data_IF_613383338430
#
_entry.id   IF_613383338430
#
_cell.length_a   1.000
_cell.length_b   1.000
_cell.length_c   1.000
_cell.angle_alpha   90.00
_cell.angle_beta   90.00
_cell.angle_gamma   90.00
#
_symmetry.space_group_name_H-M   'P 1'
#
loop_
_entity.id
_entity.type
_entity.pdbx_description
1 polymer ?
#
# COMPACT_ATOMS: atom_id res chain seq x y z
N UNK A 1 -9.90 -7.05 -25.39
CA UNK A 1 -9.12 -7.17 -23.84
C UNK A 1 -7.89 -6.57 -23.85
N UNK A 2 -8.12 -5.23 -23.48
CA UNK A 2 -6.79 -4.50 -23.98
C UNK A 2 -5.93 -4.11 -22.37
N UNK A 3 -5.46 -5.17 -22.49
CA UNK A 3 -3.80 -4.92 -21.35
C UNK A 3 -3.22 -3.69 -21.90
N UNK A 4 -2.24 -3.01 -20.84
CA UNK A 4 -2.49 -2.92 -19.69
C UNK A 4 -3.48 -2.31 -18.93
N UNK A 5 -3.58 -2.94 -17.79
CA UNK A 5 -4.59 -1.42 -16.84
C UNK A 5 -3.97 -0.34 -15.76
N UNK A 6 -4.13 0.32 -16.36
CA UNK A 6 -3.24 1.50 -15.72
C UNK A 6 -4.27 1.91 -14.54
N UNK A 7 -3.71 2.57 -13.20
CA UNK A 7 -4.11 3.07 -12.06
C UNK A 7 -3.34 4.52 -11.65
N UNK A 8 -3.65 5.87 -11.49
CA UNK A 8 -3.40 7.23 -11.06
C UNK A 8 -3.70 6.91 -9.50
N UNK A 9 -2.61 6.53 -8.75
CA UNK A 9 -3.42 6.90 -7.28
C UNK A 9 -2.77 8.50 -6.51
N UNK A 10 -3.22 8.90 -6.07
CA UNK A 10 -2.49 10.02 -5.02
C UNK A 10 -1.38 9.76 -3.82
N UNK A 11 -0.08 10.05 -4.12
CA UNK A 11 0.99 9.89 -2.76
C UNK A 11 0.45 10.36 -2.00
N UNK A 12 -0.81 11.43 -1.43
CA UNK A 12 -0.92 11.81 -0.13
C UNK A 12 -2.22 10.36 0.28
N UNK A 13 -2.87 10.01 -0.61
CA UNK A 13 -3.92 8.69 0.42
C UNK A 13 -2.93 7.14 -0.03
N UNK A 14 -2.28 7.13 -0.92
CA UNK A 14 -1.18 5.69 -1.00
C UNK A 14 -0.12 5.83 -0.61
N UNK A 15 0.71 5.40 0.44
CA UNK A 15 2.19 5.84 0.35
C UNK A 15 2.72 4.30 -0.48
N UNK A 16 4.21 4.77 -1.38
CA UNK A 16 4.82 4.15 -2.13
C UNK A 16 5.21 2.60 -1.44
N UNK A 17 5.34 2.52 -0.13
CA UNK A 17 5.20 1.20 0.74
C UNK A 17 3.97 0.42 0.42
N UNK A 18 2.44 0.82 0.46
CA UNK A 18 2.02 0.31 -0.26
C UNK A 18 1.62 -0.06 -1.35
N UNK A 19 1.62 0.42 -2.43
CA UNK A 19 1.98 -0.03 -3.46
C UNK A 19 3.24 -0.72 -3.87
N UNK A 20 4.24 -1.09 -3.48
CA UNK A 20 5.47 -1.58 -3.73
C UNK A 20 4.90 -3.34 -2.77
N UNK A 21 4.52 -3.29 -1.94
CA UNK A 21 3.39 -3.85 -1.16
C UNK A 21 2.42 -5.14 -1.63
N UNK A 22 1.78 -4.24 -2.22
CA UNK A 22 0.57 -4.69 -3.29
C UNK A 22 1.32 -5.10 -4.94
N UNK A 23 2.47 -4.59 -5.19
CA UNK A 23 3.23 -5.87 -6.28
C UNK A 23 3.81 -6.52 -6.16
N UNK A 24 4.81 -7.04 -4.72
CA UNK A 24 5.02 -8.18 -4.44
C UNK A 24 3.67 -9.14 -4.02
N UNK A 25 2.91 -8.56 -3.36
CA UNK A 25 1.62 -9.61 -2.76
C UNK A 25 0.99 -10.13 -4.13
N UNK A 26 0.77 -9.28 -4.99
CA UNK A 26 0.04 -9.89 -6.37
C UNK A 26 0.44 -10.59 -7.27
N UNK A 27 2.61 -10.54 -7.16
CA UNK A 27 3.04 -10.55 -8.07
C UNK A 27 2.86 -12.66 -8.93
N UNK A 28 2.16 -13.35 -7.98
CA UNK A 28 1.87 -14.39 -8.80
C UNK A 28 0.83 -14.54 -9.63
N UNK A 29 -0.28 -13.23 -9.38
CA UNK A 29 -1.36 -13.35 -10.81
C UNK A 29 -1.05 -12.32 -11.83
N UNK A 30 -0.21 -11.07 -11.48
CA UNK A 30 -0.12 -10.12 -11.96
C UNK A 30 1.48 -9.07 -11.98
N UNK A 31 1.63 -8.66 -12.78
CA UNK A 31 2.54 -7.81 -12.59
C UNK A 31 2.25 -6.31 -13.00
N UNK A 32 3.07 -5.72 -11.64
CA UNK A 32 3.01 -4.57 -12.12
C UNK A 32 3.98 -3.95 -11.63
N UNK A 33 4.08 -2.54 -12.50
CA UNK A 33 5.14 -1.54 -12.88
C UNK A 33 4.71 -0.24 -12.38
N UNK A 34 5.41 0.09 -11.28
CA UNK A 34 5.13 1.41 -10.56
C UNK A 34 6.15 2.51 -11.04
N UNK A 35 5.24 3.44 -11.39
CA UNK A 35 6.51 4.80 -11.84
C UNK A 35 5.82 5.97 -10.77
N UNK A 36 6.67 6.00 -9.57
CA UNK A 36 6.05 7.05 -9.13
C UNK A 36 6.52 8.62 -9.78
N UNK A 37 5.52 9.48 -9.28
CA UNK A 37 5.69 11.32 -10.10
C UNK A 37 5.63 11.81 -9.01
N UNK A 38 5.12 13.61 -9.09
CA UNK A 38 5.42 14.69 -8.05
C UNK A 38 4.26 14.32 -7.73
N UNK A 39 3.77 14.01 -6.72
CA UNK A 39 1.89 14.11 -6.15
C UNK A 39 1.01 12.37 -5.98
N UNK A 40 2.01 11.51 -7.37
CA UNK A 40 0.57 10.94 -7.47
C UNK A 40 1.73 9.34 -8.14
N UNK A 41 1.16 8.49 -8.02
CA UNK A 41 1.63 6.67 -8.23
C UNK A 41 1.16 5.84 -9.34
N UNK A 42 1.72 5.87 -10.89
CA UNK A 42 1.16 5.40 -12.11
C UNK A 42 1.68 4.07 -11.31
N UNK A 43 0.64 2.91 -11.52
CA UNK A 43 0.92 1.85 -11.45
C UNK A 43 0.09 1.21 -13.21
N UNK A 44 1.28 0.18 -13.60
CA UNK A 44 0.22 -0.49 -14.86
C UNK A 44 0.60 -2.06 -15.01
N UNK A 45 -0.31 -2.04 -14.83
CA UNK A 45 -0.54 -3.96 -14.42
C UNK A 45 -0.87 -4.64 -15.78
N UNK A 46 -0.18 -5.92 -15.85
CA UNK A 46 -0.38 -6.75 -16.47
C UNK A 46 -1.22 -8.20 -16.25
N UNK A 47 -0.73 -8.96 -16.91
CA UNK A 47 -0.98 -10.62 -16.05
C UNK A 47 0.26 -10.94 -16.13
N UNK A 48 0.04 -12.06 -14.65
CA UNK A 48 1.83 -12.39 -15.02
C UNK A 48 1.98 -13.78 -16.10
N UNK A 49 1.06 -13.78 -16.38
CA UNK A 49 0.57 -15.35 -17.12
C UNK A 49 -0.34 -15.24 -18.31
N UNK A 50 0.14 -15.72 -19.06
CA UNK A 50 -0.72 -16.14 -20.32
C UNK A 50 -2.14 -16.66 -20.08
N UNK A 51 -2.21 -17.59 -19.25
CA UNK A 51 -3.28 -18.40 -18.51
C UNK A 51 -4.08 -18.18 -17.23
N UNK A 52 -3.85 -16.50 -16.99
CA UNK A 52 -4.52 -16.14 -16.16
C UNK A 52 -5.88 -15.44 -16.42
N UNK A 53 -7.04 -16.27 -15.87
CA UNK A 53 -8.44 -16.44 -16.22
C UNK A 53 -8.87 -14.98 -15.80
N UNK A 54 -8.12 -13.87 -14.96
CA UNK A 54 -8.74 -12.69 -14.65
C UNK A 54 -8.94 -11.35 -15.57
N UNK A 55 -10.76 -11.27 -15.51
CA UNK A 55 -11.24 -9.81 -15.97
C UNK A 55 -10.40 -8.67 -15.84
N UNK A 56 -10.18 -7.59 -16.95
CA UNK A 56 -9.60 -6.23 -16.06
C UNK A 56 -10.44 -5.98 -15.08
N UNK A 57 -11.95 -6.10 -14.66
CA UNK A 57 -12.26 -5.49 -13.66
C UNK A 57 -11.82 -6.13 -12.77
N UNK A 58 -11.72 -8.13 -12.15
CA UNK A 58 -11.74 -8.70 -11.34
C UNK A 58 -9.60 -8.07 -10.98
N UNK A 59 -9.10 -8.03 -11.98
CA UNK A 59 -7.64 -7.33 -11.68
C UNK A 59 -7.67 -6.15 -10.91
N UNK A 60 -8.26 -4.67 -10.94
CA UNK A 60 -8.46 -3.87 -10.64
C UNK A 60 -9.23 -4.19 -9.48
N UNK A 61 -10.62 -4.43 -9.24
CA UNK A 61 -10.47 -4.90 -7.79
C UNK A 61 -10.06 -5.39 -6.99
N UNK A 62 -8.86 -6.62 -7.29
CA UNK A 62 -8.03 -7.19 -6.42
C UNK A 62 -6.94 -6.16 -6.47
N UNK A 63 -6.23 -5.53 -7.27
CA UNK A 63 -5.36 -4.38 -6.80
C UNK A 63 -5.56 -2.67 -5.66
N UNK A 64 -7.04 -2.70 -6.29
CA UNK A 64 -7.35 -1.82 -5.30
C UNK A 64 -7.71 -2.40 -3.69
N UNK A 65 -8.54 -3.59 -3.75
CA UNK A 65 -8.70 -4.30 -2.11
C UNK A 65 -7.35 -4.12 -1.37
N UNK A 66 -5.67 -5.04 -2.35
CA UNK A 66 -4.40 -5.14 -1.91
C UNK A 66 -3.43 -3.68 -1.28
N UNK A 67 -4.15 -2.85 -2.20
CA UNK A 67 -3.99 -0.85 -1.77
C UNK A 67 -4.15 -0.92 -0.57
N UNK A 68 -5.75 -0.49 -0.60
CA UNK A 68 -6.34 -0.34 0.73
C UNK A 68 -6.20 -1.32 2.04
N UNK A 69 -5.92 -2.33 2.02
CA UNK A 69 -4.90 -3.02 3.04
C UNK A 69 -3.84 -2.46 3.96
N UNK A 70 -3.55 -2.62 3.14
CA UNK A 70 -1.75 -2.14 3.12
C UNK A 70 -1.69 -0.50 3.62
N UNK A 71 -2.32 -0.07 3.09
CA UNK A 71 -3.07 1.60 3.39
C UNK A 71 -3.51 2.19 4.64
N UNK A 72 -4.24 1.06 4.63
CA UNK A 72 -4.85 0.88 6.07
C UNK A 72 -4.02 0.70 7.51
N UNK A 73 -3.53 -0.55 6.72
CA UNK A 73 -2.53 -1.15 7.91
C UNK A 73 -1.29 -0.09 8.11
N UNK A 74 -0.92 0.33 7.18
CA UNK A 74 0.64 1.87 7.50
C UNK A 74 -0.38 2.44 8.50
N UNK A 75 -1.29 3.36 7.72
CA UNK A 75 -1.99 4.43 8.60
C UNK A 75 -1.95 4.11 10.13
N UNK A 76 -2.71 2.88 10.54
CA UNK A 76 -3.02 2.08 12.16
C UNK A 76 -1.60 2.06 12.39
N UNK A 77 -1.00 1.84 11.65
CA UNK A 77 0.41 1.67 12.56
C UNK A 77 1.46 3.07 12.78
N UNK A 78 1.13 3.43 11.89
CA UNK A 78 1.49 5.22 12.28
C UNK A 78 0.53 5.88 13.70
N UNK A 79 -0.51 5.63 13.88
CA UNK A 79 -1.35 5.79 15.00
C UNK A 79 -0.77 5.39 16.49
N UNK A 80 -0.46 3.96 16.11
CA UNK A 80 -0.38 2.92 17.05
C UNK A 80 0.83 3.41 17.39
N UNK A 81 1.91 3.92 16.63
CA UNK A 81 3.42 4.28 17.01
C UNK A 81 3.25 5.61 17.95
N UNK A 82 2.56 6.62 17.81
CA UNK A 82 2.06 7.78 18.33
C UNK A 82 1.53 7.27 19.67
N UNK A 83 0.69 6.40 19.89
CA UNK A 83 0.16 5.85 21.46
C UNK A 83 1.30 5.80 21.62
N UNK A 84 2.32 4.60 21.27
CA UNK A 84 3.27 3.63 22.15
C UNK A 84 3.81 4.49 23.04
N UNK A 85 4.43 5.78 22.35
CA UNK A 85 5.24 7.25 22.13
C UNK A 85 4.63 8.12 23.59
N UNK A 86 3.27 8.09 23.48
CA UNK A 86 2.75 8.88 24.72
C UNK A 86 2.82 7.93 25.95
N UNK A 87 2.51 6.92 26.00
CA UNK A 87 2.51 5.91 27.14
C UNK A 87 3.59 5.68 27.71
N UNK A 88 4.47 5.42 26.79
CA UNK A 88 6.39 5.38 26.98
C UNK A 88 6.57 6.81 27.60
N UNK A 89 6.55 8.18 27.56
CA UNK A 89 6.80 9.27 27.72
C UNK A 89 6.07 9.24 29.65
N UNK A 90 4.47 9.10 29.39
CA UNK A 90 3.67 8.85 30.64
C UNK A 90 4.25 8.07 31.79
N UNK A 91 5.18 6.81 31.24
CA UNK A 91 5.62 6.05 32.27
C UNK A 91 6.61 6.27 32.78
N UNK A 92 7.64 7.02 32.14
CA UNK A 92 9.14 7.92 32.10
C UNK A 92 9.06 8.26 33.29
N UNK A 93 7.83 9.39 32.56
CA UNK A 93 7.44 10.82 33.75
C UNK A 93 6.86 10.65 35.24
N UNK A 94 6.48 9.11 34.91
CA UNK A 94 6.01 8.57 36.39
C UNK A 94 6.71 7.76 37.04
N UNK A 95 8.08 7.69 36.44
CA UNK A 95 8.91 6.54 37.38
C UNK A 95 9.85 8.06 38.01
N UNK A 96 9.79 9.01 37.56
CA UNK A 96 11.09 10.41 37.90
C UNK A 96 12.05 10.55 37.16
N UNK A 97 12.40 9.87 36.27
CA UNK A 97 13.51 9.89 35.02
C UNK A 97 13.41 11.10 34.11
N UNK A 98 14.07 12.03 34.45
CA UNK A 98 14.67 12.97 33.49
C UNK A 98 14.44 12.89 31.92
N UNK A 99 13.89 13.58 31.24
CA UNK A 99 13.92 13.54 29.58
C UNK A 99 14.90 13.70 28.51
#
# INVERSE_FOLDING_TARGET
>A
MTWPVTLHLSNTAYPLSAAQRTAYSLAAELSIQITPEPGFINLTIYPSSAQTALSIDQARALVLQHLNDFALRDHIHSETAGLREVLARAALTGCGLPQ
#
